data_IF_843972545006
#
_entry.id   IF_843972545006
#
_cell.length_a   1.000
_cell.length_b   1.000
_cell.length_c   1.000
_cell.angle_alpha   90.00
_cell.angle_beta   90.00
_cell.angle_gamma   90.00
#
_symmetry.space_group_name_H-M   'P 1'
#
loop_
_entity.id
_entity.type
_entity.pdbx_description
1 polymer ?
#
# COMPACT_ATOMS: atom_id res chain seq x y z
N UNK A 1 45.54 -23.24 -33.92
CA UNK A 1 45.26 -22.58 -33.27
C UNK A 1 44.39 -23.06 -31.74
N UNK A 2 44.29 -22.43 -30.84
CA UNK A 2 44.19 -22.84 -29.40
C UNK A 2 43.40 -23.64 -28.99
N UNK A 3 43.95 -25.17 -28.69
CA UNK A 3 42.44 -25.52 -27.90
C UNK A 3 42.01 -25.43 -26.57
N UNK A 4 42.87 -25.04 -25.97
CA UNK A 4 42.86 -24.04 -24.83
C UNK A 4 41.74 -22.98 -24.35
N UNK A 5 41.89 -22.17 -25.52
CA UNK A 5 41.10 -21.01 -25.38
C UNK A 5 40.17 -21.17 -26.01
N UNK A 6 39.46 -22.71 -26.73
CA UNK A 6 38.42 -23.04 -26.99
C UNK A 6 37.54 -23.59 -25.76
N UNK A 7 38.25 -24.06 -25.01
CA UNK A 7 38.36 -25.06 -23.41
C UNK A 7 37.63 -23.79 -22.66
N UNK A 8 38.71 -22.63 -22.60
CA UNK A 8 37.83 -21.88 -21.87
C UNK A 8 37.03 -20.93 -22.22
N UNK A 9 36.70 -20.68 -23.51
CA UNK A 9 35.23 -19.93 -23.73
C UNK A 9 34.39 -20.69 -23.59
N UNK A 10 34.32 -22.28 -24.13
CA UNK A 10 33.22 -23.15 -23.26
C UNK A 10 32.43 -23.03 -22.54
N UNK A 11 33.91 -22.89 -21.57
CA UNK A 11 33.17 -22.85 -19.92
C UNK A 11 32.96 -21.53 -19.75
N UNK A 12 32.96 -20.54 -20.07
CA UNK A 12 32.73 -18.79 -19.46
C UNK A 12 30.97 -19.17 -20.18
N UNK A 13 30.65 -19.55 -21.82
CA UNK A 13 29.72 -20.06 -21.98
C UNK A 13 28.62 -20.55 -21.13
N UNK A 14 29.58 -21.76 -20.45
CA UNK A 14 28.32 -22.58 -19.82
C UNK A 14 28.09 -22.02 -18.65
N UNK A 15 29.08 -21.15 -18.05
CA UNK A 15 28.83 -20.52 -16.87
C UNK A 15 27.71 -19.20 -16.90
N UNK A 16 27.63 -18.78 -17.81
CA UNK A 16 27.15 -17.88 -18.01
C UNK A 16 25.55 -18.13 -18.37
N UNK A 17 25.80 -19.18 -18.97
CA UNK A 17 24.49 -19.98 -19.69
C UNK A 17 23.22 -20.67 -17.55
N UNK A 18 24.23 -20.91 -17.13
CA UNK A 18 23.82 -21.26 -15.96
C UNK A 18 23.41 -20.61 -15.25
N UNK A 19 24.34 -19.52 -15.26
CA UNK A 19 23.62 -18.08 -13.86
C UNK A 19 22.30 -17.39 -14.59
N UNK A 20 21.80 -17.30 -16.07
CA UNK A 20 20.67 -17.02 -16.72
C UNK A 20 19.66 -17.95 -16.60
N UNK A 21 19.97 -19.55 -15.99
CA UNK A 21 19.15 -20.13 -16.06
C UNK A 21 18.55 -19.91 -14.49
N UNK A 22 19.40 -20.14 -13.68
CA UNK A 22 19.18 -19.88 -12.15
C UNK A 22 18.64 -18.77 -11.74
N UNK A 23 18.82 -17.71 -12.37
CA UNK A 23 18.11 -16.47 -12.18
C UNK A 23 16.82 -16.39 -12.89
N UNK A 24 16.51 -17.48 -14.08
CA UNK A 24 14.83 -17.25 -14.56
C UNK A 24 14.49 -18.27 -13.76
N UNK A 25 14.79 -19.39 -13.10
CA UNK A 25 14.49 -20.16 -11.90
C UNK A 25 13.79 -19.37 -11.18
N UNK A 26 14.61 -18.60 -10.60
CA UNK A 26 14.16 -17.72 -9.38
C UNK A 26 13.46 -16.53 -9.67
N UNK A 27 13.30 -15.92 -10.83
CA UNK A 27 12.12 -15.20 -11.41
C UNK A 27 10.75 -15.77 -11.31
N UNK A 28 10.92 -17.48 -12.00
CA UNK A 28 9.92 -18.29 -12.20
C UNK A 28 9.07 -18.56 -10.80
N UNK A 29 10.11 -18.97 -9.97
CA UNK A 29 9.73 -19.15 -8.77
C UNK A 29 8.90 -17.71 -7.58
N UNK A 30 9.86 -16.92 -8.22
CA UNK A 30 8.99 -15.19 -7.74
C UNK A 30 7.12 -14.95 -8.18
N UNK A 31 7.22 -15.13 -9.78
CA UNK A 31 6.01 -14.79 -10.29
C UNK A 31 4.73 -15.66 -9.78
N UNK A 32 5.13 -17.21 -9.37
CA UNK A 32 4.16 -18.00 -8.86
C UNK A 32 3.62 -17.86 -8.23
N UNK A 33 4.59 -16.46 -7.13
CA UNK A 33 3.54 -15.60 -6.04
C UNK A 33 2.89 -14.49 -6.21
N UNK A 34 2.85 -13.74 -7.36
CA UNK A 34 2.49 -12.90 -7.73
C UNK A 34 0.92 -13.32 -8.33
N UNK A 35 0.67 -14.59 -9.10
CA UNK A 35 -0.74 -15.65 -9.16
C UNK A 35 -1.45 -15.11 -7.96
N UNK A 36 -0.99 -15.21 -7.00
CA UNK A 36 -2.58 -15.19 -5.91
C UNK A 36 -3.22 -13.15 -5.48
N UNK A 37 -2.12 -12.66 -5.86
CA UNK A 37 -2.06 -11.52 -5.42
C UNK A 37 -2.89 -10.67 -6.85
N UNK A 38 -3.37 -10.66 -7.55
CA UNK A 38 -3.72 -10.43 -8.96
C UNK A 38 -5.06 -11.37 -9.24
N UNK A 39 -5.38 -11.71 -8.97
CA UNK A 39 -6.93 -11.61 -9.30
C UNK A 39 -7.89 -11.06 -8.96
N UNK A 40 -8.08 -10.47 -10.44
CA UNK A 40 -8.81 -9.94 -10.64
C UNK A 40 -10.28 -9.93 -9.95
N UNK A 41 -11.09 -9.86 -9.71
CA UNK A 41 -12.91 -10.33 -9.05
C UNK A 41 -13.61 -10.02 -10.56
N UNK A 42 -13.55 -10.94 -11.47
CA UNK A 42 -13.84 -11.26 -12.39
C UNK A 42 -15.33 -12.13 -12.44
N UNK A 43 -16.74 -11.20 -12.27
CA UNK A 43 -17.68 -11.85 -12.26
C UNK A 43 -18.07 -12.56 -12.97
N UNK A 44 -18.44 -14.13 -12.52
CA UNK A 44 -19.75 -14.88 -13.09
C UNK A 44 -20.71 -15.20 -12.57
N UNK A 45 -21.83 -14.53 -12.47
CA UNK A 45 -23.56 -15.54 -12.75
C UNK A 45 -23.62 -14.48 -11.52
N UNK A 46 -24.83 -13.43 -11.69
CA UNK A 46 -26.26 -13.43 -11.45
C UNK A 46 -26.53 -12.36 -12.42
N UNK A 47 -27.52 -12.75 -12.43
CA UNK A 47 -28.57 -12.53 -13.34
C UNK A 47 -28.42 -10.73 -13.54
N UNK A 48 -28.12 -9.71 -13.97
CA UNK A 48 -28.94 -8.76 -14.24
C UNK A 48 -30.03 -8.62 -14.97
N UNK A 49 -31.43 -8.58 -14.24
CA UNK A 49 -32.81 -8.20 -14.86
C UNK A 49 -32.75 -6.67 -14.78
N UNK A 50 -33.41 -6.91 -15.68
CA UNK A 50 -33.70 -4.80 -16.36
C UNK A 50 -35.50 -4.75 -15.83
N UNK A 51 -35.61 -4.08 -15.29
CA UNK A 51 -37.36 -3.69 -15.33
C UNK A 51 -37.49 -2.42 -15.61
N UNK A 52 -37.60 -2.22 -16.58
CA UNK A 52 -37.49 -0.70 -17.36
C UNK A 52 -38.96 -0.25 -16.53
N UNK A 53 -38.58 1.76 -17.41
CA UNK A 53 -39.54 2.68 -16.24
C UNK A 53 -41.19 2.65 -17.08
N UNK A 54 -41.62 2.94 -16.17
CA UNK A 54 -42.77 3.44 -16.87
C UNK A 54 -43.53 4.58 -15.35
N UNK A 55 -43.98 5.05 -15.39
CA UNK A 55 -44.54 6.33 -13.81
C UNK A 55 -46.42 6.01 -14.11
N UNK A 56 -46.79 6.71 -12.97
CA UNK A 56 -47.94 6.72 -12.68
C UNK A 56 -48.22 7.08 -10.92
N UNK A 57 -49.03 8.21 -10.80
CA UNK A 57 -49.21 8.77 -9.00
C UNK A 57 -50.80 7.50 -8.34
N UNK A 58 -50.25 8.17 -7.37
CA UNK A 58 -51.22 8.06 -6.51
C UNK A 58 -51.24 7.03 -5.42
N UNK A 59 -51.32 7.58 -4.08
CA UNK A 59 -52.38 7.41 -3.26
C UNK A 59 -52.67 6.10 -2.22
N UNK A 60 -52.88 6.57 -1.14
CA UNK A 60 -54.10 5.33 -0.33
C UNK A 60 -53.65 3.87 0.86
N UNK A 61 -54.11 4.14 1.41
CA UNK A 61 -53.94 3.01 2.43
C UNK A 61 -55.01 1.82 2.71
N UNK A 62 -54.71 1.12 3.86
CA UNK A 62 -54.92 -0.46 3.38
C UNK A 62 -56.63 -0.60 3.58
N UNK A 63 -57.26 -1.76 3.82
CA UNK A 63 -56.91 -2.69 5.09
C UNK A 63 -57.14 -4.35 5.22
N UNK A 64 -57.28 -4.86 6.53
CA UNK A 64 -57.90 -6.02 6.70
C UNK A 64 -57.59 -7.50 6.81
N UNK A 65 -57.90 -8.37 7.66
CA UNK A 65 -59.22 -8.80 8.46
C UNK A 65 -58.92 -9.52 10.09
N UNK A 66 -59.27 -9.08 11.19
CA UNK A 66 -60.61 -9.56 11.79
C UNK A 66 -60.51 -10.90 12.28
N UNK A 67 -60.84 -11.82 13.30
CA UNK A 67 -61.62 -11.57 14.34
C UNK A 67 -61.24 -12.67 15.78
N UNK A 68 -61.40 -12.71 16.32
CA UNK A 68 -62.60 -12.77 17.04
C UNK A 68 -62.17 -12.96 18.75
N UNK A 69 -63.26 -12.28 19.48
CA UNK A 69 -62.99 -12.20 21.03
C UNK A 69 -64.17 -13.71 21.86
N UNK A 70 -63.22 -13.98 22.97
CA UNK A 70 -64.41 -14.66 24.28
C UNK A 70 -63.79 -14.51 25.40
N UNK A 71 -64.07 -14.33 26.21
CA UNK A 71 -64.03 -14.01 27.78
C UNK A 71 -64.82 -14.91 28.54
N UNK A 72 -63.77 -15.41 29.57
CA UNK A 72 -64.43 -15.15 31.01
C UNK A 72 -63.10 -15.99 31.71
N UNK A 73 -62.93 -15.42 33.30
CA UNK A 73 -63.34 -16.36 34.47
C UNK A 73 -61.37 -16.55 35.16
N UNK A 74 -60.83 -15.74 36.02
CA UNK A 74 -59.92 -16.14 36.87
C UNK A 74 -60.03 -17.12 37.77
N UNK A 75 -59.15 -17.57 38.80
CA UNK A 75 -58.00 -17.27 39.09
C UNK A 75 -56.77 -18.32 39.49
N UNK A 76 -55.44 -17.77 39.40
CA UNK A 76 -54.16 -18.38 40.52
C UNK A 76 -53.63 -19.78 39.98
N UNK A 77 -52.33 -19.08 39.52
CA UNK A 77 -51.04 -19.95 39.87
C UNK A 77 -49.85 -19.42 39.31
N UNK A 78 -49.21 -19.13 39.79
CA UNK A 78 -47.67 -18.52 39.77
C UNK A 78 -47.14 -18.92 38.40
N UNK A 79 -47.05 -18.31 37.82
CA UNK A 79 -45.99 -18.73 35.88
C UNK A 79 -44.25 -18.68 36.57
N UNK A 80 -43.68 -20.32 36.02
CA UNK A 80 -42.85 -20.30 35.95
C UNK A 80 -42.10 -19.46 34.87
N UNK A 81 -41.85 -18.60 33.95
CA UNK A 81 -41.29 -18.11 33.36
C UNK A 81 -39.99 -19.00 32.34
N UNK A 82 -39.88 -19.37 31.81
CA UNK A 82 -38.90 -19.95 30.88
C UNK A 82 -38.61 -19.28 30.08
N UNK A 83 -38.10 -17.95 30.07
CA UNK A 83 -37.19 -17.48 28.64
C UNK A 83 -36.68 -18.62 27.82
N UNK A 84 -36.82 -18.45 26.55
CA UNK A 84 -36.83 -18.91 25.21
C UNK A 84 -35.44 -18.26 25.38
N UNK A 85 -34.29 -19.07 25.10
CA UNK A 85 -32.96 -17.70 24.65
C UNK A 85 -33.08 -17.34 23.42
N UNK A 86 -32.90 -16.15 23.18
CA UNK A 86 -32.58 -15.31 21.90
C UNK A 86 -31.28 -16.11 21.86
N UNK A 87 -31.30 -16.83 20.71
CA UNK A 87 -29.73 -17.21 19.33
C UNK A 87 -29.61 -16.61 19.01
N UNK A 88 -28.62 -15.45 18.99
CA UNK A 88 -28.09 -14.20 18.05
C UNK A 88 -27.75 -14.93 16.49
N UNK A 89 -28.32 -14.98 15.70
CA UNK A 89 -28.02 -15.30 14.48
C UNK A 89 -26.04 -15.00 14.47
N UNK A 90 -25.32 -15.70 14.10
CA UNK A 90 -23.93 -15.58 13.78
C UNK A 90 -23.88 -14.42 12.49
N UNK A 91 -23.47 -13.25 12.89
CA UNK A 91 -23.12 -12.21 11.99
C UNK A 91 -21.81 -12.86 11.27
N UNK A 92 -21.74 -13.25 10.14
CA UNK A 92 -20.12 -13.25 9.73
C UNK A 92 -19.10 -12.20 10.09
N UNK A 93 -18.26 -12.65 11.13
CA UNK A 93 -17.19 -11.79 10.71
C UNK A 93 -16.77 -11.73 9.84
N UNK A 94 -16.37 -11.16 8.93
CA UNK A 94 -15.57 -10.79 8.28
C UNK A 94 -13.82 -11.05 8.57
N UNK A 95 -12.97 -11.98 7.96
CA UNK A 95 -12.10 -12.26 8.45
C UNK A 95 -11.18 -10.63 8.66
N UNK A 96 -11.18 -10.24 9.90
CA UNK A 96 -10.33 -9.27 10.09
C UNK A 96 -8.73 -8.77 10.28
N UNK A 97 -8.37 -10.30 9.95
CA UNK A 97 -6.94 -10.43 9.56
C UNK A 97 -6.65 -10.03 8.46
N UNK A 98 -7.56 -9.46 7.13
CA UNK A 98 -7.27 -9.21 5.64
C UNK A 98 -6.91 -7.59 5.80
N UNK A 99 -6.72 -6.66 6.42
CA UNK A 99 -6.67 -5.39 6.80
C UNK A 99 -5.76 -5.02 7.84
N UNK A 100 -5.12 -6.04 7.89
CA UNK A 100 -3.49 -5.54 9.46
C UNK A 100 -2.28 -6.02 8.44
N UNK A 101 -2.59 -7.05 7.43
CA UNK A 101 -1.11 -7.86 7.17
C UNK A 101 -0.65 -6.13 5.92
N UNK A 102 0.65 -5.71 6.24
CA UNK A 102 1.04 -5.19 6.25
C UNK A 102 2.49 -5.35 4.87
N UNK A 103 2.80 -4.38 4.45
CA UNK A 103 4.26 -4.72 3.70
C UNK A 103 5.04 -5.50 4.75
N UNK A 104 5.62 -6.59 4.23
CA UNK A 104 6.94 -7.19 4.69
C UNK A 104 8.37 -5.77 4.94
N UNK A 105 9.36 -5.91 5.81
CA UNK A 105 10.47 -5.37 5.80
C UNK A 105 10.82 -5.53 4.36
N UNK A 106 11.52 -4.70 3.60
CA UNK A 106 12.60 -4.62 2.57
C UNK A 106 13.57 -3.92 3.09
N UNK A 107 14.59 -5.28 2.91
CA UNK A 107 15.79 -4.86 3.41
C UNK A 107 16.67 -3.94 2.05
N UNK A 108 15.88 -4.09 1.09
CA UNK A 108 17.29 -3.47 -0.10
C UNK A 108 16.48 -1.88 -0.12
N UNK A 109 16.07 -1.19 0.78
CA UNK A 109 15.26 0.16 0.71
C UNK A 109 15.68 0.63 1.80
N UNK A 110 15.51 -0.56 3.16
CA UNK A 110 14.87 -0.16 4.40
C UNK A 110 16.49 -0.57 5.10
N UNK A 111 16.72 0.03 6.31
CA UNK A 111 17.60 -0.66 7.52
C UNK A 111 16.79 -1.67 8.53
N UNK A 112 16.76 -2.64 8.58
CA UNK A 112 15.84 -3.46 8.78
C UNK A 112 16.33 -4.54 9.67
N UNK A 113 15.82 -3.82 11.41
CA UNK A 113 16.44 -4.49 12.73
C UNK A 113 14.96 -5.28 13.26
N UNK A 114 15.55 -6.78 13.31
CA UNK A 114 14.54 -7.76 13.76
C UNK A 114 14.96 -8.16 15.30
N UNK A 115 14.13 -7.78 16.21
CA UNK A 115 13.58 -7.90 17.82
C UNK A 115 13.38 -9.27 17.84
N UNK A 116 13.55 -10.16 18.96
CA UNK A 116 12.86 -11.58 19.23
C UNK A 116 13.04 -11.14 20.86
N UNK A 117 11.95 -10.86 21.44
CA UNK A 117 11.59 -10.93 22.79
C UNK A 117 11.45 -11.82 23.36
N UNK A 118 11.73 -12.02 24.65
CA UNK A 118 11.96 -13.49 25.30
C UNK A 118 10.52 -13.86 25.41
N UNK A 119 9.60 -12.94 25.59
CA UNK A 119 7.77 -13.02 25.90
C UNK A 119 7.34 -12.30 24.82
N UNK A 120 5.98 -12.87 24.32
CA UNK A 120 5.40 -12.19 22.85
C UNK A 120 5.22 -10.62 24.21
N UNK A 121 5.23 -9.61 23.26
CA UNK A 121 5.06 -8.56 23.87
C UNK A 121 3.90 -7.47 23.36
N UNK A 122 3.04 -6.98 23.82
CA UNK A 122 2.21 -6.28 23.67
C UNK A 122 2.66 -5.02 22.91
N UNK A 123 1.46 -4.72 22.29
CA UNK A 123 1.77 -3.25 21.93
C UNK A 123 2.19 -2.17 22.38
N UNK A 124 1.57 -2.18 23.49
CA UNK A 124 1.64 -0.97 24.79
C UNK A 124 2.91 -1.04 25.09
N UNK A 125 3.68 -2.09 25.38
CA UNK A 125 4.94 -1.77 25.86
C UNK A 125 5.92 -1.27 24.37
N UNK A 126 5.38 -1.05 23.05
CA UNK A 126 6.02 -0.31 21.80
C UNK A 126 5.78 0.89 22.08
N UNK A 127 4.39 1.36 22.57
CA UNK A 127 3.79 2.59 22.26
C UNK A 127 5.18 4.18 22.19
N UNK A 128 6.06 3.78 22.85
CA UNK A 128 7.23 4.64 22.99
C UNK A 128 7.76 4.42 21.43
N UNK A 129 8.36 3.13 21.33
CA UNK A 129 9.02 3.55 20.51
C UNK A 129 8.67 3.96 19.37
N UNK A 130 7.25 3.40 19.43
CA UNK A 130 6.92 3.41 17.74
C UNK A 130 5.86 5.47 17.53
N UNK A 131 6.26 5.92 18.98
CA UNK A 131 6.06 6.93 19.25
C UNK A 131 7.22 8.00 18.57
N UNK A 132 8.66 7.56 18.16
CA UNK A 132 9.43 7.88 17.85
C UNK A 132 9.72 8.57 16.77
N UNK A 133 9.63 10.09 16.12
CA UNK A 133 9.98 10.83 15.09
C UNK A 133 11.44 10.98 14.71
N UNK A 134 11.80 10.73 13.66
CA UNK A 134 13.60 10.83 12.86
C UNK A 134 13.04 11.96 11.69
N UNK A 135 14.11 11.62 11.18
CA UNK A 135 14.52 12.58 10.16
C UNK A 135 13.95 11.93 8.97
N UNK A 136 14.17 10.58 8.53
CA UNK A 136 13.75 9.76 7.82
C UNK A 136 12.73 8.54 8.17
N UNK A 137 11.81 8.33 7.68
CA UNK A 137 10.31 7.29 8.10
C UNK A 137 10.74 6.20 8.81
N UNK A 138 10.19 6.07 9.73
CA UNK A 138 10.15 4.99 10.49
C UNK A 138 9.02 4.16 10.58
N UNK A 139 8.77 2.85 10.37
CA UNK A 139 8.15 2.12 10.53
C UNK A 139 8.01 0.81 11.60
N UNK A 140 7.26 0.41 12.00
CA UNK A 140 7.00 -0.88 13.39
C UNK A 140 6.14 -1.85 12.94
N UNK A 141 6.59 -3.30 12.74
CA UNK A 141 5.58 -4.16 11.94
C UNK A 141 5.84 -5.04 13.38
N UNK A 142 4.95 -5.93 13.60
CA UNK A 142 4.78 -7.30 14.28
C UNK A 142 4.65 -8.20 13.65
N UNK A 143 4.90 -9.39 14.26
CA UNK A 143 4.64 -10.98 13.97
C UNK A 143 4.30 -12.03 14.85
N UNK A 144 3.21 -12.67 15.26
CA UNK A 144 2.65 -13.74 16.04
C UNK A 144 3.59 -15.13 16.05
N UNK A 145 4.45 -15.32 15.14
CA UNK A 145 4.87 -16.40 14.61
C UNK A 145 5.70 -16.39 13.32
N UNK A 146 6.18 -17.29 12.74
CA UNK A 146 7.73 -16.79 11.93
C UNK A 146 6.44 -16.90 10.21
N UNK A 147 5.29 -17.86 10.67
CA UNK A 147 5.33 -18.47 9.18
C UNK A 147 3.80 -17.21 8.93
N UNK A 148 3.81 -16.34 10.18
CA UNK A 148 2.87 -15.60 10.10
C UNK A 148 3.00 -14.15 9.38
N UNK A 149 1.98 -13.26 8.16
CA UNK A 149 2.03 -12.15 7.64
C UNK A 149 2.74 -11.00 8.79
N UNK A 150 3.55 -10.13 8.29
CA UNK A 150 3.91 -9.10 9.03
C UNK A 150 2.57 -8.00 9.17
N UNK A 151 2.55 -7.57 10.62
CA UNK A 151 0.89 -6.78 11.04
C UNK A 151 1.79 -5.29 10.82
N UNK A 152 1.43 -4.34 11.05
CA UNK A 152 1.22 -2.69 11.21
C UNK A 152 1.11 -2.91 12.86
N UNK A 153 2.22 -2.51 13.64
CA UNK A 153 2.11 -2.39 15.43
C UNK A 153 0.99 -0.69 15.52
N UNK A 154 -0.27 -1.31 15.69
CA UNK A 154 -1.41 -0.29 16.23
C UNK A 154 -1.40 -0.47 17.54
N UNK A 155 -2.29 0.28 18.10
CA UNK A 155 -2.54 -0.02 19.78
C UNK A 155 -2.94 -1.11 20.16
N UNK A 156 -3.94 -1.82 19.12
CA UNK A 156 -4.75 -2.76 19.82
C UNK A 156 -4.27 -4.29 18.87
N UNK A 157 -2.89 -4.14 18.09
CA UNK A 157 -2.57 -5.74 18.07
C UNK A 157 -1.98 -6.27 19.15
N UNK A 158 -1.58 -7.61 19.00
CA UNK A 158 -0.83 -7.94 20.49
C UNK A 158 -1.11 -9.07 20.57
N UNK A 159 -0.27 -10.20 21.38
CA UNK A 159 1.15 -10.14 21.81
C UNK A 159 2.07 -10.48 20.36
N UNK A 160 3.11 -9.71 20.56
CA UNK A 160 4.12 -10.10 19.25
C UNK A 160 5.50 -10.98 19.39
N UNK A 161 6.18 -11.85 18.93
CA UNK A 161 6.95 -12.33 18.85
C UNK A 161 8.08 -12.10 18.76
N UNK A 162 7.86 -11.43 17.00
CA UNK A 162 9.08 -11.15 16.31
C UNK A 162 8.14 -9.32 16.44
N UNK A 163 9.52 -8.44 16.42
CA UNK A 163 9.14 -7.03 16.07
C UNK A 163 10.56 -6.78 15.02
N UNK A 164 9.98 -5.91 13.90
CA UNK A 164 10.85 -5.71 13.16
C UNK A 164 10.46 -3.88 12.96
N UNK A 165 12.03 -3.18 13.07
CA UNK A 165 12.01 -1.68 13.07
C UNK A 165 12.69 -1.44 11.87
N UNK A 166 11.93 -1.04 11.08
CA UNK A 166 12.60 -0.43 9.60
C UNK A 166 12.53 1.01 9.53
N UNK A 167 13.80 1.55 9.12
CA UNK A 167 14.20 2.97 9.08
C UNK A 167 14.66 3.00 7.66
N UNK A 168 13.40 3.91 6.84
CA UNK A 168 14.00 4.09 4.94
C UNK A 168 15.11 4.91 5.20
N UNK A 169 15.71 3.81 4.14
CA UNK A 169 17.29 4.53 4.05
C UNK A 169 17.21 5.93 3.17
N UNK A 170 16.40 6.03 2.02
CA UNK A 170 16.65 7.24 0.85
C UNK A 170 15.36 7.35 0.48
N UNK A 171 15.05 8.66 0.28
CA UNK A 171 13.78 9.52 -0.05
C UNK A 171 14.22 10.22 -0.99
N UNK A 172 13.40 11.17 -1.64
CA UNK A 172 13.35 12.57 -2.50
C UNK A 172 14.38 13.59 -1.92
N UNK A 173 14.25 13.57 -0.38
CA UNK A 173 15.06 14.62 0.51
C UNK A 173 16.34 14.35 0.88
N UNK A 174 17.16 13.11 0.17
CA UNK A 174 18.18 12.50 -0.08
C UNK A 174 18.84 10.86 0.77
N UNK A 175 20.03 10.64 1.30
CA UNK A 175 19.94 9.83 2.18
C UNK A 175 19.91 9.29 3.74
N UNK A 176 20.08 8.45 4.24
CA UNK A 176 20.13 8.76 5.68
C UNK A 176 21.04 8.92 6.06
N UNK A 177 21.32 9.74 7.14
CA UNK A 177 22.82 9.94 7.22
C UNK A 177 23.42 8.85 8.45
N UNK A 178 24.91 8.86 8.33
CA UNK A 178 25.24 8.40 9.89
C UNK A 178 24.49 8.60 11.01
N UNK A 179 24.24 10.09 10.93
CA UNK A 179 23.72 10.45 12.83
C UNK A 179 22.00 9.74 12.92
N UNK A 180 21.40 9.58 11.93
CA UNK A 180 20.16 9.23 11.41
C UNK A 180 20.35 7.73 11.88
N UNK A 181 20.97 7.06 11.33
CA UNK A 181 20.83 5.25 11.75
C UNK A 181 21.40 4.88 12.94
N UNK A 182 22.84 6.22 13.50
CA UNK A 182 22.92 5.46 15.09
C UNK A 182 21.54 6.09 16.02
N UNK A 183 20.84 6.82 15.72
CA UNK A 183 20.19 7.18 16.81
C UNK A 183 18.75 6.74 16.71
N UNK A 184 18.69 5.93 15.32
CA UNK A 184 17.60 4.53 15.30
C UNK A 184 18.40 3.31 15.83
N UNK A 185 19.96 3.31 15.66
CA UNK A 185 20.36 2.08 16.27
C UNK A 185 19.93 2.05 18.09
N UNK A 186 20.34 3.30 18.33
CA UNK A 186 20.15 3.68 20.15
C UNK A 186 18.84 3.63 20.43
N UNK A 187 17.74 4.10 19.77
CA UNK A 187 16.48 3.59 19.96
C UNK A 187 15.94 2.07 19.95
N UNK A 188 16.21 1.44 19.30
CA UNK A 188 16.28 0.04 18.94
C UNK A 188 17.15 -0.78 20.69
N UNK A 189 18.37 -0.34 20.74
CA UNK A 189 18.73 -0.95 21.52
C UNK A 189 18.13 -0.29 23.29
N UNK A 190 17.33 0.93 23.32
CA UNK A 190 16.49 1.23 24.50
C UNK A 190 15.56 0.46 24.44
N UNK A 191 14.80 -0.15 23.22
CA UNK A 191 13.91 -0.56 22.75
C UNK A 191 14.07 -2.32 23.69
N UNK A 192 15.04 -2.80 23.13
CA UNK A 192 15.04 -3.90 23.00
C UNK A 192 15.69 -4.25 24.64
N UNK A 193 16.32 -3.73 25.44
CA UNK A 193 16.55 -3.74 27.07
C UNK A 193 14.90 -3.49 27.97
N UNK A 194 14.43 -3.06 27.51
CA UNK A 194 12.92 -2.90 27.83
C UNK A 194 12.27 -4.14 27.50
N UNK A 195 11.88 -4.50 26.69
CA UNK A 195 11.39 -5.76 26.15
C UNK A 195 11.99 -7.00 26.58
N UNK A 196 12.95 -7.13 27.16
CA UNK A 196 14.28 -8.37 27.13
C UNK A 196 14.06 -8.66 25.33
N UNK A 197 14.43 -8.42 24.59
CA UNK A 197 14.64 -9.05 23.46
C UNK A 197 15.97 -9.04 22.71
N UNK A 198 16.29 -9.98 21.99
CA UNK A 198 17.69 -10.11 21.72
C UNK A 198 17.89 -9.55 19.75
N UNK A 199 18.52 -9.18 19.33
CA UNK A 199 18.72 -8.63 17.89
C UNK A 199 20.30 -8.65 17.66
N UNK A 200 20.49 -8.55 16.61
CA UNK A 200 21.81 -8.33 15.89
C UNK A 200 21.97 -6.90 15.29
N UNK A 201 22.61 -5.90 15.97
CA UNK A 201 22.72 -4.41 15.21
C UNK A 201 23.49 -4.62 14.06
N UNK A 202 23.34 -3.69 12.90
CA UNK A 202 23.67 -3.20 11.69
C UNK A 202 24.89 -2.52 12.04
N UNK A 203 26.33 -2.34 11.69
CA UNK A 203 26.89 -1.32 11.79
C UNK A 203 26.62 -0.10 11.03
N UNK A 204 26.58 1.17 11.92
CA UNK A 204 25.83 2.33 11.31
C UNK A 204 26.92 2.97 10.07
N UNK A 205 28.18 2.64 10.17
CA UNK A 205 28.98 3.25 8.95
C UNK A 205 28.53 2.31 7.27
N UNK A 206 28.62 1.30 7.51
CA UNK A 206 27.85 0.21 6.82
C UNK A 206 26.93 0.62 6.15
N UNK A 207 25.53 1.10 7.05
CA UNK A 207 24.32 1.28 6.55
C UNK A 207 24.17 2.72 6.39
N UNK A 208 24.63 3.51 6.43
CA UNK A 208 24.97 4.76 6.09
C UNK A 208 25.68 4.69 4.53
N UNK A 209 26.88 4.09 4.38
CA UNK A 209 27.34 3.73 3.11
C UNK A 209 26.04 3.68 2.37
N UNK A 210 25.55 2.37 2.61
CA UNK A 210 24.55 1.67 1.84
C UNK A 210 23.16 2.16 1.42
N UNK A 211 22.93 3.81 2.36
CA UNK A 211 22.12 4.32 1.93
C UNK A 211 22.54 5.78 0.85
N UNK A 212 23.31 6.20 1.15
CA UNK A 212 24.53 6.92 0.30
C UNK A 212 24.18 5.96 -1.26
N UNK A 213 24.80 4.84 -1.36
CA UNK A 213 24.32 4.32 -2.13
C UNK A 213 23.39 4.28 -3.37
N UNK A 214 21.93 3.61 -2.01
CA UNK A 214 20.69 3.50 -3.13
C UNK A 214 20.09 5.32 -3.13
N UNK A 215 20.44 6.40 -2.65
CA UNK A 215 20.40 8.02 -3.19
C UNK A 215 20.92 8.17 -4.25
N UNK A 216 21.78 7.81 -4.53
CA UNK A 216 22.69 8.08 -5.86
C UNK A 216 22.10 7.37 -6.75
N UNK A 217 22.02 5.78 -6.77
CA UNK A 217 21.28 4.89 -7.58
C UNK A 217 20.14 5.36 -7.76
N UNK A 218 19.02 6.13 -7.06
CA UNK A 218 18.01 6.76 -7.35
C UNK A 218 17.88 7.74 -8.37
N UNK A 219 18.67 9.07 -8.02
CA UNK A 219 18.88 10.06 -8.41
C UNK A 219 19.92 10.07 -10.12
N UNK A 220 20.21 8.78 -10.53
CA UNK A 220 20.92 8.08 -11.43
C UNK A 220 19.88 7.87 -12.41
N UNK A 221 18.57 7.26 -11.68
CA UNK A 221 17.55 6.63 -12.54
C UNK A 221 16.13 7.72 -12.47
N UNK A 222 16.13 8.83 -11.75
CA UNK A 222 15.33 10.04 -11.55
C UNK A 222 14.97 11.00 -12.56
N UNK A 223 14.39 10.17 -14.03
CA UNK A 223 14.43 10.89 -15.48
C UNK A 223 13.19 11.78 -15.99
N UNK A 224 13.01 12.68 -15.76
CA UNK A 224 12.24 13.46 -16.12
C UNK A 224 11.73 13.61 -17.27
N UNK A 225 10.99 12.87 -18.52
CA UNK A 225 10.59 13.34 -19.55
C UNK A 225 9.58 14.17 -20.57
N UNK A 226 10.69 15.66 -20.70
CA UNK A 226 9.78 17.02 -21.07
C UNK A 226 9.91 16.83 -22.97
N UNK A 227 8.77 16.68 -22.69
CA UNK A 227 8.51 17.14 -24.62
C UNK A 227 8.10 18.91 -24.71
N UNK A 228 8.35 19.61 -25.40
CA UNK A 228 8.15 20.59 -25.79
C UNK A 228 7.49 21.08 -26.86
N UNK A 229 6.16 21.76 -27.63
CA UNK A 229 5.78 21.28 -28.61
C UNK A 229 6.34 23.43 -28.69
N UNK A 230 6.57 22.77 -29.86
CA UNK A 230 6.62 23.90 -30.49
C UNK A 230 6.00 24.57 -32.05
N UNK A 231 5.65 25.74 -32.42
CA UNK A 231 4.57 26.05 -34.02
C UNK A 231 5.98 26.36 -34.44
N UNK A 232 6.46 25.84 -36.00
CA UNK A 232 6.95 26.11 -36.83
C UNK A 232 6.90 27.73 -37.61
N UNK A 233 5.64 28.13 -37.16
CA UNK A 233 5.42 29.67 -38.34
C UNK A 233 5.72 30.05 -36.89
N UNK A 234 5.80 31.47 -37.37
CA UNK A 234 5.52 32.98 -36.16
C UNK A 234 4.22 33.13 -35.90
N UNK A 235 3.79 32.34 -35.05
CA UNK A 235 2.63 32.71 -34.37
C UNK A 235 2.83 31.74 -32.81
N UNK A 236 1.35 32.06 -31.75
CA UNK A 236 1.32 31.60 -30.57
C UNK A 236 0.06 30.49 -30.96
N UNK A 237 0.16 29.12 -30.15
CA UNK A 237 -0.77 28.31 -30.35
C UNK A 237 -2.37 29.39 -29.66
N UNK A 238 -3.25 29.08 -30.18
CA UNK A 238 -4.36 29.70 -29.77
C UNK A 238 -4.72 28.70 -28.68
N UNK A 239 -4.94 29.97 -27.79
CA UNK A 239 -5.12 29.17 -25.88
C UNK A 239 -6.35 28.11 -26.11
N UNK A 240 -7.85 28.28 -27.24
CA UNK A 240 -9.45 27.52 -27.14
C UNK A 240 -8.67 26.71 -27.97
N UNK A 241 -7.88 26.71 -29.29
CA UNK A 241 -7.50 25.54 -29.85
C UNK A 241 -6.33 24.31 -28.65
N UNK A 242 -6.00 24.80 -27.80
CA UNK A 242 -4.95 24.31 -26.93
C UNK A 242 -6.02 23.75 -25.59
N UNK A 243 -6.77 24.47 -25.25
CA UNK A 243 -7.63 23.88 -24.58
C UNK A 243 -8.19 22.53 -24.64
N UNK A 244 -9.02 23.14 -25.96
CA UNK A 244 -9.97 21.97 -26.97
C UNK A 244 -9.20 20.39 -27.04
N UNK A 245 -8.07 20.69 -27.40
CA UNK A 245 -6.96 19.36 -27.80
C UNK A 245 -6.74 19.04 -26.39
N UNK A 246 -6.16 19.62 -25.16
CA UNK A 246 -5.78 19.17 -24.18
C UNK A 246 -6.56 18.17 -22.91
N UNK A 247 -8.25 18.86 -23.09
CA UNK A 247 -9.67 18.76 -22.59
C UNK A 247 -10.13 17.09 -23.47
N UNK A 248 -9.89 16.99 -24.77
CA UNK A 248 -10.50 15.98 -25.39
C UNK A 248 -9.51 14.61 -25.18
N UNK A 249 -7.91 15.17 -24.81
CA UNK A 249 -7.06 13.80 -24.65
C UNK A 249 -6.78 13.81 -23.19
N UNK A 250 -8.10 13.98 -22.19
CA UNK A 250 -8.08 13.69 -21.09
C UNK A 250 -7.44 14.25 -19.75
N UNK A 251 -6.58 15.51 -20.47
CA UNK A 251 -6.49 16.68 -19.44
C UNK A 251 -7.34 17.11 -18.63
N UNK A 252 -6.70 17.71 -17.68
CA UNK A 252 -7.21 18.51 -16.55
C UNK A 252 -7.09 20.47 -16.21
N UNK A 253 -7.63 21.01 -16.53
CA UNK A 253 -6.80 22.55 -15.82
C UNK A 253 -7.18 22.50 -14.39
N UNK A 254 -5.84 22.31 -13.95
CA UNK A 254 -5.89 22.42 -12.40
C UNK A 254 -5.52 23.90 -11.85
N UNK A 255 -5.94 23.97 -10.99
CA UNK A 255 -6.31 25.62 -9.85
C UNK A 255 -4.88 26.55 -10.08
N UNK A 256 -3.48 25.74 -10.21
CA UNK A 256 -2.37 26.28 -10.74
C UNK A 256 -2.08 26.78 -11.78
N UNK A 257 -3.44 26.64 -12.81
CA UNK A 257 -3.17 27.04 -14.40
C UNK A 257 -2.06 26.06 -14.97
N UNK A 258 -1.96 24.84 -14.96
CA UNK A 258 -1.64 23.64 -15.85
C UNK A 258 -2.46 22.57 -15.86
N UNK A 259 -2.56 21.70 -17.09
CA UNK A 259 -2.99 20.81 -17.39
C UNK A 259 -2.42 19.22 -16.79
N UNK A 260 -3.73 18.83 -16.14
CA UNK A 260 -2.59 17.43 -15.55
C UNK A 260 -3.52 16.17 -16.11
N UNK A 261 -2.75 15.25 -16.37
CA UNK A 261 -3.32 13.97 -16.98
C UNK A 261 -3.52 13.20 -15.23
N UNK A 262 -4.64 13.24 -14.72
CA UNK A 262 -4.34 12.11 -13.77
C UNK A 262 -4.88 10.69 -14.25
N UNK A 263 -3.83 9.54 -12.89
CA UNK A 263 -4.59 8.10 -12.82
C UNK A 263 -5.78 8.20 -12.43
N UNK A 264 -6.77 7.55 -12.97
CA UNK A 264 -8.31 7.39 -12.87
C UNK A 264 -8.61 6.72 -11.14
N UNK A 265 -7.92 5.69 -11.19
CA UNK A 265 -7.87 4.98 -9.64
C UNK A 265 -7.00 5.94 -8.01
N UNK A 266 -6.07 6.16 -8.37
CA UNK A 266 -5.04 7.09 -7.72
C UNK A 266 -5.40 8.36 -7.12
N UNK A 267 -5.97 9.07 -8.50
CA UNK A 267 -5.65 10.46 -8.48
C UNK A 267 -4.49 11.06 -8.57
N UNK A 268 -3.20 10.49 -9.07
CA UNK A 268 -1.81 10.76 -8.93
C UNK A 268 -2.07 11.53 -10.17
N UNK A 269 -0.97 12.73 -10.44
CA UNK A 269 -0.50 13.24 -11.87
C UNK A 269 0.32 12.66 -12.47
N UNK A 270 -0.14 12.08 -13.77
CA UNK A 270 1.03 11.34 -14.53
C UNK A 270 1.75 12.11 -15.43
N UNK A 271 1.10 13.41 -16.11
CA UNK A 271 1.84 14.21 -16.76
C UNK A 271 0.97 15.16 -16.69
N UNK A 272 1.89 16.77 -16.95
CA UNK A 272 1.50 17.74 -16.91
C UNK A 272 1.71 18.52 -18.47
N UNK A 273 1.04 19.62 -18.67
CA UNK A 273 1.45 20.71 -19.41
C UNK A 273 0.97 21.56 -19.40
N UNK A 274 2.34 22.48 -19.55
CA UNK A 274 2.62 23.97 -19.23
C UNK A 274 2.64 24.79 -20.00
N UNK A 275 2.53 26.24 -20.04
CA UNK A 275 2.92 26.84 -20.77
C UNK A 275 4.87 26.93 -20.97
N UNK A 276 5.27 27.01 -21.93
CA UNK A 276 6.87 26.98 -22.28
C UNK A 276 7.24 27.95 -20.98
N UNK A 277 7.21 29.29 -21.08
CA UNK A 277 7.19 30.01 -20.17
C UNK A 277 7.35 30.21 -18.43
N UNK A 278 6.49 29.42 -18.01
CA UNK A 278 6.06 28.71 -16.83
C UNK A 278 5.17 29.14 -16.45
N UNK A 279 4.76 30.66 -17.44
CA UNK A 279 3.22 30.98 -17.23
C UNK A 279 2.35 29.76 -17.12
N UNK A 280 1.38 30.71 -15.59
CA UNK A 280 -0.30 29.85 -15.56
C UNK A 280 -1.19 29.77 -16.78
N UNK A 281 -1.56 29.19 -17.20
CA UNK A 281 -2.77 29.30 -18.12
C UNK A 281 -4.24 29.79 -17.41
N UNK A 282 -4.60 30.82 -17.64
CA UNK A 282 -5.67 31.53 -17.19
C UNK A 282 -6.87 31.05 -18.11
N UNK A 283 -7.94 31.02 -17.70
CA UNK A 283 -9.26 31.31 -18.55
C UNK A 283 -9.26 32.16 -19.62
N UNK A 284 -8.41 33.27 -19.00
CA UNK A 284 -8.48 34.41 -20.46
C UNK A 284 -7.71 34.29 -21.27
N UNK A 285 -6.39 33.16 -20.86
CA UNK A 285 -5.73 33.10 -22.13
C UNK A 285 -6.06 31.85 -23.05
N UNK A 286 -7.05 31.15 -22.45
CA UNK A 286 -7.59 29.69 -22.94
C UNK A 286 -8.74 30.05 -24.01
N UNK A 287 -9.30 31.85 -23.77
CA UNK A 287 -10.70 32.16 -24.88
C UNK A 287 -10.52 32.06 -25.95
#
# INVERSE_FOLDING_TARGET
MNSLFIGLVVAGVVLVIGVIAYNWLQERRARRRLGAAFGVPGGRGHERAEPGLRGGDSDSVPPSSVAIEQAAEEPSATPVDGEAPDVPLPRPLAPAHAARDALAPDPDIESVVVLHPTLPTSSAALAQASALRQAKPLRWLGRRGADLPWQGIDAAAGPWEEIAACLLLADRSGAASRGDVEAFLQAIAKLAAAVSADYVPPEAGDEAARAEELDRFCADLDVQIGLTILKTELGQIAGTRLRGVAEAAGFRLSPAGQFEYLQEETGTVLCSLQNYKQEPFTIESLR
#
